data_IF_999764313521
#
_entry.id   IF_999764313521
#
_cell.length_a   1.000
_cell.length_b   1.000
_cell.length_c   1.000
_cell.angle_alpha   90.00
_cell.angle_beta   90.00
_cell.angle_gamma   90.00
#
_symmetry.space_group_name_H-M   'P 1'
#
loop_
_entity.id
_entity.type
_entity.pdbx_description
1 polymer ?
#
# COMPACT_ATOMS: atom_id res chain seq x y z
N UNK A 1 1.77 17.50 -5.41
CA UNK A 1 0.02 16.87 -4.96
C UNK A 1 -0.38 17.09 -3.61
N UNK A 2 -1.73 17.36 -3.05
CA UNK A 2 -1.41 17.43 -1.82
C UNK A 2 -1.93 15.89 -1.38
N UNK A 3 -2.34 15.67 -0.38
CA UNK A 3 -2.83 14.30 0.53
C UNK A 3 -3.96 14.35 0.15
N UNK A 4 -5.04 14.94 0.23
CA UNK A 4 -6.40 14.90 -0.71
C UNK A 4 -6.63 14.55 -1.85
N UNK A 5 -6.06 15.58 -2.46
CA UNK A 5 -5.78 14.78 -3.94
C UNK A 5 -5.25 13.61 -4.65
N UNK A 6 -4.34 12.95 -3.50
CA UNK A 6 -4.00 11.79 -3.80
C UNK A 6 -5.21 10.72 -3.42
N UNK A 7 -5.82 11.12 -2.44
CA UNK A 7 -6.67 9.96 -1.83
C UNK A 7 -8.03 10.24 -2.74
N UNK A 8 -8.31 11.32 -3.25
CA UNK A 8 -9.32 10.97 -4.24
C UNK A 8 -8.74 10.82 -5.79
N UNK A 9 -7.71 10.58 -6.24
CA UNK A 9 -6.91 9.76 -7.07
C UNK A 9 -7.06 8.11 -6.80
N UNK A 10 -6.63 7.76 -5.69
CA UNK A 10 -6.77 6.61 -5.23
C UNK A 10 -8.40 5.67 -5.55
N UNK A 11 -9.10 7.02 -4.60
CA UNK A 11 -10.62 6.25 -5.02
C UNK A 11 -11.13 6.35 -6.17
N UNK A 12 -10.79 7.52 -7.65
CA UNK A 12 -11.13 7.17 -9.00
C UNK A 12 -10.68 5.97 -9.48
N UNK A 13 -9.16 5.88 -9.23
CA UNK A 13 -8.59 4.82 -9.82
C UNK A 13 -9.23 3.28 -9.47
N UNK A 14 -9.59 2.96 -8.43
CA UNK A 14 -10.18 2.26 -7.81
C UNK A 14 -11.75 1.72 -7.80
N UNK A 15 -12.35 2.87 -7.98
CA UNK A 15 -13.88 2.89 -7.58
C UNK A 15 -14.69 1.81 -8.10
N UNK A 16 -14.76 1.07 -9.00
CA UNK A 16 -14.92 -0.15 -9.25
C UNK A 16 -14.68 -1.26 -9.23
N UNK A 17 -13.39 -1.59 -8.51
CA UNK A 17 -12.89 -2.55 -8.01
C UNK A 17 -13.60 -3.63 -7.25
N UNK A 18 -14.29 -4.67 -7.71
CA UNK A 18 -14.39 -5.70 -6.96
C UNK A 18 -13.52 -7.02 -6.89
N UNK A 19 -13.34 -7.82 -5.74
CA UNK A 19 -12.58 -9.03 -5.12
C UNK A 19 -12.62 -10.00 -6.40
N UNK A 20 -13.79 -10.58 -6.79
CA UNK A 20 -14.48 -12.06 -7.39
C UNK A 20 -14.19 -12.65 -6.68
N UNK A 21 -13.00 -14.20 -6.77
CA UNK A 21 -12.88 -14.73 -6.47
C UNK A 21 -11.81 -14.90 -5.93
N UNK A 22 -10.41 -13.61 -6.04
CA UNK A 22 -9.26 -13.61 -5.41
C UNK A 22 -9.38 -14.03 -3.82
N UNK A 23 -7.97 -13.67 -3.50
CA UNK A 23 -7.94 -14.05 -1.83
C UNK A 23 -8.83 -12.40 -1.39
N UNK A 24 -9.19 -12.97 -0.08
CA UNK A 24 -9.76 -11.92 1.09
C UNK A 24 -8.97 -11.19 2.03
N UNK A 25 -9.11 -10.27 2.84
CA UNK A 25 -8.27 -10.20 3.71
C UNK A 25 -8.87 -11.23 4.77
N UNK A 26 -9.72 -11.23 5.39
CA UNK A 26 -9.99 -12.81 6.73
C UNK A 26 -9.03 -14.01 5.91
N UNK A 27 -9.10 -13.94 4.76
CA UNK A 27 -9.01 -15.43 4.05
C UNK A 27 -7.51 -15.81 4.02
N UNK A 28 -6.83 -14.14 3.85
CA UNK A 28 -5.06 -14.03 4.11
C UNK A 28 -4.60 -13.99 5.51
N UNK A 29 -5.39 -13.80 5.80
CA UNK A 29 -4.77 -13.89 7.86
C UNK A 29 -4.95 -15.41 7.90
N UNK A 30 -5.84 -16.05 7.94
CA UNK A 30 -6.60 -17.78 7.67
C UNK A 30 -5.13 -17.99 7.35
N UNK A 31 -4.59 -17.84 6.24
CA UNK A 31 -3.57 -18.75 5.41
C UNK A 31 -2.38 -18.14 6.27
N UNK A 32 -1.89 -17.16 6.76
CA UNK A 32 -0.90 -16.83 7.76
C UNK A 32 -1.16 -17.80 9.01
N UNK A 33 -1.90 -17.75 9.56
CA UNK A 33 -2.73 -18.26 10.90
C UNK A 33 -2.15 -19.78 10.54
N UNK A 34 -2.10 -20.43 9.92
CA UNK A 34 -2.12 -22.11 9.26
C UNK A 34 -3.11 -22.57 9.28
N UNK A 35 -4.37 -21.84 8.75
CA UNK A 35 -5.41 -22.43 9.56
C UNK A 35 -6.17 -23.48 8.78
N UNK A 36 -7.17 -24.79 9.28
CA UNK A 36 -7.51 -25.14 8.19
C UNK A 36 -8.36 -25.27 7.40
N UNK A 37 -8.58 -25.71 6.21
CA UNK A 37 -9.26 -25.47 5.14
C UNK A 37 -10.68 -24.88 5.36
N UNK A 38 -11.59 -25.70 6.51
CA UNK A 38 -12.42 -25.38 6.70
C UNK A 38 -12.79 -23.68 7.31
N UNK A 39 -12.07 -23.73 7.86
CA UNK A 39 -11.93 -22.10 8.74
C UNK A 39 -10.98 -21.18 7.64
N UNK A 40 -10.55 -21.66 6.61
CA UNK A 40 -10.42 -20.42 5.80
C UNK A 40 -11.53 -19.91 5.08
N UNK A 41 -12.35 -21.11 4.53
CA UNK A 41 -13.87 -21.41 3.84
C UNK A 41 -14.85 -20.75 4.70
N UNK A 42 -14.84 -20.22 6.06
CA UNK A 42 -15.61 -19.11 7.19
C UNK A 42 -14.74 -18.05 7.03
N UNK A 43 -13.82 -17.86 7.03
CA UNK A 43 -13.09 -16.48 6.69
C UNK A 43 -13.23 -15.73 5.45
N UNK A 44 -13.35 -16.73 4.32
CA UNK A 44 -13.37 -16.46 3.16
C UNK A 44 -14.99 -15.69 2.49
N UNK A 45 -15.67 -16.34 3.70
CA UNK A 45 -17.26 -15.86 3.77
C UNK A 45 -17.14 -14.45 4.57
N UNK A 46 -16.37 -13.94 5.14
CA UNK A 46 -16.94 -12.71 6.21
C UNK A 46 -16.41 -12.06 5.57
N UNK A 47 -15.50 -11.77 4.33
CA UNK A 47 -14.93 -10.91 3.49
C UNK A 47 -15.72 -10.16 2.61
N UNK A 48 -15.56 -8.71 2.79
CA UNK A 48 -16.13 -8.22 1.86
C UNK A 48 -15.75 -8.08 0.39
N UNK A 49 -15.85 -8.40 -0.92
CA UNK A 49 -15.88 -8.83 -1.89
C UNK A 49 -16.58 -7.79 -2.96
N UNK A 50 -17.16 -6.68 -2.57
CA UNK A 50 -17.71 -6.02 -3.46
C UNK A 50 -17.03 -4.55 -4.10
N UNK A 51 -16.94 -3.88 -2.48
CA UNK A 51 -16.90 -2.86 -2.44
C UNK A 51 -15.75 -2.39 -1.52
N UNK A 52 -14.20 -2.35 -1.76
CA UNK A 52 -13.13 -2.14 -0.46
C UNK A 52 -13.30 -1.31 0.62
N UNK A 53 -13.97 0.05 -0.48
CA UNK A 53 -14.07 1.22 0.67
C UNK A 53 -14.42 0.89 2.04
N UNK A 54 -15.85 -0.14 1.85
CA UNK A 54 -16.27 -0.79 3.15
C UNK A 54 -15.39 -1.52 4.29
N UNK A 55 -14.35 -1.93 3.78
CA UNK A 55 -13.56 -2.12 4.93
C UNK A 55 -13.00 -1.43 5.66
N UNK A 56 -12.94 -1.93 7.26
CA UNK A 56 -12.60 -0.62 8.45
C UNK A 56 -11.21 -0.92 8.33
N UNK A 57 -10.48 0.27 8.70
CA UNK A 57 -9.27 0.10 9.24
C UNK A 57 -8.89 -0.69 10.47
N UNK A 58 -9.54 -0.84 11.41
CA UNK A 58 -9.38 -1.72 12.55
C UNK A 58 -8.92 -3.18 12.01
N UNK A 59 -10.06 -3.68 10.63
CA UNK A 59 -10.00 -4.94 9.90
C UNK A 59 -8.27 -5.05 9.28
N UNK A 60 -7.95 -3.76 8.66
CA UNK A 60 -6.95 -3.63 7.95
C UNK A 60 -5.62 -3.95 8.74
N UNK A 61 -5.73 -3.47 9.88
CA UNK A 61 -5.09 -3.43 10.88
C UNK A 61 -4.61 -4.94 12.17
N UNK A 62 -6.11 -5.39 11.85
CA UNK A 62 -5.54 -6.58 12.39
C UNK A 62 -5.59 -8.09 11.68
N UNK A 63 -5.38 -7.66 10.03
CA UNK A 63 -4.94 -8.62 9.20
C UNK A 63 -3.70 -8.00 8.77
N UNK A 64 -2.61 -7.43 9.04
CA UNK A 64 -1.96 -6.85 8.67
C UNK A 64 -0.98 -7.67 7.46
N UNK A 65 -0.82 -9.08 7.96
CA UNK A 65 0.07 -9.80 7.56
C UNK A 65 -0.98 -10.16 5.74
N UNK A 66 -1.88 -10.34 6.22
CA UNK A 66 -2.55 -10.77 4.59
C UNK A 66 -2.36 -9.59 3.56
N UNK A 67 -1.31 -8.91 3.41
CA UNK A 67 -0.60 -8.05 2.53
C UNK A 67 0.35 -9.03 1.84
N UNK A 68 1.01 -9.95 2.57
CA UNK A 68 1.47 -11.24 1.85
C UNK A 68 0.84 -12.32 1.26
N UNK A 69 -0.03 -12.23 1.26
CA UNK A 69 -0.46 -13.62 0.66
C UNK A 69 -1.91 -13.21 -0.53
N UNK A 70 -2.16 -11.62 -0.70
CA UNK A 70 -2.96 -11.57 -1.79
C UNK A 70 -2.60 -12.04 -3.03
N UNK A 71 -3.10 -12.53 -3.96
CA UNK A 71 -3.14 -12.78 -5.08
C UNK A 71 -3.32 -11.96 -5.82
N UNK A 72 -3.71 -11.78 -7.61
CA UNK A 72 -3.04 -10.53 -8.06
C UNK A 72 -4.34 -9.63 -8.35
N UNK A 73 -5.63 -10.71 -7.77
CA UNK A 73 -7.07 -9.75 -7.59
C UNK A 73 -7.21 -9.32 -6.00
N UNK A 74 -6.84 -10.07 -5.19
CA UNK A 74 -6.50 -9.73 -3.70
C UNK A 74 -5.74 -8.71 -3.51
N UNK A 75 -4.92 -8.22 -4.63
CA UNK A 75 -3.74 -7.04 -4.03
C UNK A 75 -4.57 -5.90 -5.24
N UNK A 76 -5.06 -5.96 -6.17
CA UNK A 76 -5.90 -5.07 -7.38
C UNK A 76 -7.34 -4.46 -5.89
N UNK A 77 -8.12 -5.53 -5.44
CA UNK A 77 -8.61 -5.06 -4.83
C UNK A 77 -8.80 -4.47 -3.26
N UNK A 78 -7.41 -4.91 -2.71
CA UNK A 78 -7.06 -4.47 -0.93
C UNK A 78 -6.17 -2.78 -1.26
N UNK A 79 -5.39 -3.14 -1.72
CA UNK A 79 -3.79 -2.69 -1.93
C UNK A 79 -4.60 -0.96 -2.18
N UNK A 80 -5.76 -0.61 -2.54
CA UNK A 80 -5.91 1.34 -2.23
C UNK A 80 -6.88 1.66 -0.74
N UNK A 81 -7.12 0.58 -0.29
CA UNK A 81 -7.34 0.80 1.18
C UNK A 81 -6.05 0.89 1.94
N UNK A 82 -5.23 -0.20 1.90
CA UNK A 82 -3.78 -0.38 3.09
C UNK A 82 -2.86 1.02 2.88
N UNK A 83 -2.96 1.80 1.25
CA UNK A 83 -1.60 2.77 0.70
C UNK A 83 -2.66 4.08 1.23
N UNK A 84 -4.06 4.19 1.29
CA UNK A 84 -4.96 5.37 1.84
C UNK A 84 -4.81 5.19 4.01
N UNK A 85 -4.36 3.63 4.14
CA UNK A 85 -4.18 3.42 5.51
C UNK A 85 -2.60 4.45 6.23
N UNK A 86 -2.18 4.02 5.02
CA UNK A 86 -0.59 4.47 5.35
C UNK A 86 -0.46 5.82 5.04
N UNK A 87 -1.20 6.83 4.14
CA UNK A 87 -1.40 8.34 4.30
C UNK A 87 -2.08 8.62 5.25
N UNK A 88 -3.02 7.95 5.95
CA UNK A 88 -3.85 8.51 6.82
C UNK A 88 -3.67 7.79 8.62
N UNK A 89 -2.19 7.34 8.73
CA UNK A 89 -1.56 6.71 9.84
C UNK A 89 -1.62 7.51 11.01
N UNK A 90 -1.47 9.38 10.37
CA UNK A 90 -1.28 9.71 11.53
C UNK A 90 -2.57 9.79 12.52
N UNK A 91 -3.32 10.35 11.49
CA UNK A 91 -5.02 10.40 12.11
C UNK A 91 -5.52 9.10 12.82
N UNK A 92 -5.27 8.26 11.98
CA UNK A 92 -6.05 7.19 12.58
C UNK A 92 -5.25 6.58 13.71
N UNK A 93 -3.89 6.90 14.19
CA UNK A 93 -2.96 6.93 15.26
C UNK A 93 -3.68 7.59 16.45
N UNK A 94 -4.03 8.80 16.26
CA UNK A 94 -4.39 9.48 17.00
C UNK A 94 -5.80 9.38 17.30
N UNK A 95 -6.74 9.04 16.75
CA UNK A 95 -8.35 8.59 16.69
C UNK A 95 -8.56 7.69 17.66
N UNK A 96 -7.69 6.27 16.83
CA UNK A 96 -8.17 5.18 16.96
C UNK A 96 -7.06 4.15 17.46
N UNK A 97 -5.99 4.60 17.98
CA UNK A 97 -4.64 4.13 17.97
C UNK A 97 -4.53 2.71 17.27
N UNK A 98 -4.70 3.06 15.57
CA UNK A 98 -4.38 2.37 14.79
C UNK A 98 -3.14 2.37 13.94
N UNK A 99 -2.31 1.56 13.05
CA UNK A 99 -1.08 1.51 12.86
C UNK A 99 -1.02 1.00 11.58
N UNK A 100 -0.49 1.58 10.39
CA UNK A 100 -0.63 0.89 9.39
C UNK A 100 0.55 -0.18 9.02
N UNK A 101 0.46 -1.21 8.41
CA UNK A 101 1.16 -1.71 8.39
C UNK A 101 2.37 -1.64 7.07
N UNK A 102 3.32 -1.81 7.02
CA UNK A 102 4.49 -1.82 5.85
C UNK A 102 3.94 -1.76 4.45
N UNK A 103 3.49 -0.75 4.04
CA UNK A 103 2.98 -0.93 2.34
C UNK A 103 3.88 -0.50 1.63
N UNK A 104 5.09 0.58 2.09
CA UNK A 104 6.18 0.64 1.25
C UNK A 104 7.03 -1.09 0.81
N UNK A 105 7.17 -1.42 1.73
CA UNK A 105 8.12 -2.68 1.86
C UNK A 105 7.43 -3.63 1.25
N UNK A 106 6.28 -3.76 1.23
CA UNK A 106 5.05 -4.47 -0.13
C UNK A 106 5.40 -4.07 -1.65
N UNK A 107 5.44 -2.71 -1.55
CA UNK A 107 5.32 -1.92 -3.06
C UNK A 107 7.43 -1.74 -3.55
N UNK A 108 7.93 -2.63 -2.38
CA UNK A 108 9.65 -2.09 -3.20
C UNK A 108 10.07 -3.51 -3.04
N UNK A 109 9.58 -4.87 -2.16
CA UNK A 109 10.94 -6.01 -1.75
C UNK A 109 10.37 -7.30 -3.09
N UNK A 110 11.45 -7.14 -3.72
CA UNK A 110 11.19 -8.29 -5.17
C UNK A 110 10.91 -7.83 -6.09
N UNK A 111 10.42 -6.41 -6.39
CA UNK A 111 10.02 -6.51 -7.38
C UNK A 111 10.19 -6.42 -8.70
N UNK A 112 11.55 -6.96 -9.27
CA UNK A 112 11.92 -7.87 -10.41
C UNK A 112 11.60 -9.33 -10.69
N UNK A 113 11.14 -9.91 -9.03
CA UNK A 113 10.78 -11.62 -9.07
C UNK A 113 9.35 -11.59 -9.71
N UNK A 114 9.06 -12.71 -10.45
CA UNK A 114 8.30 -12.80 -11.18
C UNK A 114 6.47 -13.50 -10.16
N UNK A 115 7.36 -13.26 -8.58
CA UNK A 115 5.82 -13.47 -7.51
C UNK A 115 5.17 -12.13 -7.58
N UNK A 116 6.42 -11.19 -7.65
CA UNK A 116 5.57 -9.78 -7.17
C UNK A 116 5.07 -9.42 -8.64
N UNK A 117 5.50 -9.70 -9.58
CA UNK A 117 5.41 -9.07 -11.22
C UNK A 117 3.87 -9.78 -10.93
N UNK A 118 3.57 -10.84 -10.73
CA UNK A 118 2.01 -11.71 -10.85
C UNK A 118 1.30 -11.22 -9.86
N UNK A 119 1.07 -10.59 -8.79
CA UNK A 119 0.69 -9.90 -7.75
C UNK A 119 0.21 -8.70 -8.58
N UNK A 120 1.24 -7.41 -8.68
CA UNK A 120 0.31 -6.48 -9.37
C UNK A 120 -0.06 -6.38 -11.07
N UNK A 121 -0.33 -7.31 -11.75
CA UNK A 121 -0.22 -7.84 -13.23
C UNK A 121 -1.50 -7.42 -13.72
N UNK A 122 -2.82 -6.85 -12.68
CA UNK A 122 -3.97 -6.31 -12.83
C UNK A 122 -4.59 -5.30 -13.05
N UNK A 123 -3.28 -4.53 -12.26
CA UNK A 123 -3.39 -3.21 -12.35
C UNK A 123 -3.23 -2.73 -13.45
N UNK A 124 -4.88 -1.45 -13.76
CA UNK A 124 -4.36 -0.75 -15.25
C UNK A 124 -3.26 0.52 -14.84
N UNK A 125 -3.42 1.14 -15.72
CA UNK A 125 -2.22 2.68 -15.59
C UNK A 125 -2.62 3.56 -14.73
N UNK A 126 -4.35 3.83 -14.82
CA UNK A 126 -4.53 4.97 -13.60
C UNK A 126 -4.30 4.35 -12.38
N UNK A 127 -4.18 2.68 -11.72
CA UNK A 127 -4.45 2.34 -10.66
C UNK A 127 -2.43 2.47 -10.62
N UNK A 128 -1.86 1.56 -10.96
CA UNK A 128 -0.45 2.39 -11.45
C UNK A 128 -0.05 3.60 -11.05
N UNK A 129 -0.35 4.46 -11.92
CA UNK A 129 -0.15 6.11 -11.40
C UNK A 129 -0.42 6.48 -10.14
N UNK A 130 -1.29 6.34 -9.64
CA UNK A 130 -1.84 6.21 -8.01
C UNK A 130 -0.66 5.92 -7.28
N UNK A 131 -0.74 4.71 -7.38
CA UNK A 131 0.61 4.29 -6.81
C UNK A 131 1.89 4.85 -6.87
N UNK A 132 2.36 5.40 -8.27
CA UNK A 132 3.30 5.72 -8.33
C UNK A 132 3.20 7.79 -7.65
N UNK A 133 2.29 8.07 -7.01
CA UNK A 133 1.71 9.63 -7.07
C UNK A 133 1.97 9.15 -5.48
N UNK A 134 1.26 7.88 -4.75
CA UNK A 134 1.92 7.52 -3.37
C UNK A 134 3.21 7.38 -2.87
N UNK A 135 4.11 6.78 -3.83
CA UNK A 135 5.45 6.85 -3.60
C UNK A 135 6.55 7.91 -3.29
N UNK A 136 5.98 8.99 -4.57
CA UNK A 136 6.09 10.16 -4.58
C UNK A 136 5.59 11.25 -3.58
N UNK A 137 4.65 10.81 -3.35
CA UNK A 137 4.47 11.52 -2.05
C UNK A 137 5.06 11.63 -0.88
N UNK A 138 5.05 10.03 -0.69
CA UNK A 138 5.94 9.59 0.82
C UNK A 138 7.77 9.91 0.59
N UNK A 139 8.06 10.24 -0.38
CA UNK A 139 9.59 11.16 -0.81
C UNK A 139 9.57 12.25 -0.53
N UNK A 140 8.56 13.36 -0.44
CA UNK A 140 8.25 14.23 -0.04
C UNK A 140 7.79 14.39 1.41
N UNK A 141 7.32 13.61 1.95
CA UNK A 141 7.76 13.70 3.48
C UNK A 141 8.95 13.86 3.88
N UNK A 142 9.69 12.68 3.10
CA UNK A 142 11.41 12.45 3.60
C UNK A 142 11.98 13.90 3.17
N UNK A 143 11.51 14.61 2.38
CA UNK A 143 12.27 15.93 1.77
C UNK A 143 12.02 16.83 2.73
N UNK A 144 10.99 16.57 3.24
CA UNK A 144 10.26 18.36 3.88
C UNK A 144 10.86 18.12 5.29
N UNK A 145 10.98 16.34 5.98
CA UNK A 145 12.17 16.68 7.35
C UNK A 145 13.28 17.10 6.98
N UNK A 146 13.82 16.29 5.58
CA UNK A 146 15.33 16.91 5.88
C UNK A 146 15.42 18.60 5.36
N UNK A 147 14.30 18.89 4.92
CA UNK A 147 14.02 20.52 4.94
C UNK A 147 13.95 21.56 5.96
N UNK A 148 13.01 20.52 7.12
CA UNK A 148 12.94 21.65 8.22
C UNK A 148 14.44 21.26 9.20
N UNK A 149 14.59 20.18 9.15
CA UNK A 149 16.25 19.97 9.95
C UNK A 149 17.57 20.73 9.65
N UNK A 150 17.34 20.95 8.10
CA UNK A 150 19.04 21.70 7.23
C UNK A 150 18.08 23.47 8.00
N UNK A 151 16.81 23.45 8.00
CA UNK A 151 16.97 25.27 8.51
C UNK A 151 17.04 25.11 10.19
N UNK A 152 16.64 24.21 10.53
CA UNK A 152 16.73 23.98 12.43
C UNK A 152 18.43 24.09 12.48
N UNK A 153 18.91 23.20 12.14
CA UNK A 153 20.35 23.04 12.01
C UNK A 153 21.35 23.99 11.56
N UNK A 154 21.06 25.13 10.68
CA UNK A 154 21.59 25.44 9.71
C UNK A 154 22.55 24.84 8.98
N UNK A 155 22.19 23.69 8.51
CA UNK A 155 22.93 22.76 7.18
C UNK A 155 22.46 22.59 6.01
N UNK A 156 23.56 21.79 5.06
CA UNK A 156 22.69 21.59 3.81
C UNK A 156 22.07 20.48 4.11
N UNK A 157 20.83 20.16 2.60
CA UNK A 157 19.88 19.54 2.53
C UNK A 157 20.40 18.18 2.03
N UNK A 158 21.74 18.29 1.52
CA UNK A 158 22.33 16.93 0.73
C UNK A 158 22.43 15.89 1.60
N UNK A 159 22.43 15.92 2.44
CA UNK A 159 22.35 14.58 3.40
C UNK A 159 21.36 13.49 3.17
N UNK A 160 20.48 13.82 2.30
CA UNK A 160 19.51 13.37 2.10
C UNK A 160 19.60 11.97 0.81
N UNK A 161 20.88 12.17 0.22
CA UNK A 161 21.16 11.93 -0.77
C UNK A 161 22.12 10.79 -0.40
N UNK A 162 22.10 10.30 0.93
CA UNK A 162 22.62 9.35 1.98
C UNK A 162 21.80 8.99 2.81
N UNK A 163 20.37 8.90 2.31
CA UNK A 163 19.56 8.68 3.05
C UNK A 163 18.72 7.33 2.48
N UNK A 164 18.82 6.25 3.09
CA UNK A 164 18.47 4.83 2.80
C UNK A 164 16.88 4.87 2.36
N UNK A 165 16.22 5.07 2.82
CA UNK A 165 15.09 5.10 2.46
C UNK A 165 14.73 5.99 1.38
N UNK A 166 14.96 7.24 0.95
CA UNK A 166 15.02 8.24 0.21
C UNK A 166 15.65 7.34 -1.21
N UNK A 167 16.71 6.85 -1.09
CA UNK A 167 17.81 6.23 -2.45
C UNK A 167 16.22 4.93 -2.60
N UNK A 168 15.65 4.32 -1.71
CA UNK A 168 15.26 2.83 -2.01
C UNK A 168 14.00 3.54 -2.38
N UNK A 169 13.25 4.61 -2.10
CA UNK A 169 11.92 4.82 -2.97
C UNK A 169 12.20 5.35 -3.93
N UNK A 170 13.49 6.03 -4.35
CA UNK A 170 13.60 6.66 -5.86
C UNK A 170 14.08 5.58 -6.30
N UNK A 171 14.38 4.45 -5.94
CA UNK A 171 14.69 2.51 -7.26
C UNK A 171 13.04 2.66 -7.26
N UNK A 172 12.28 2.16 -5.88
CA UNK A 172 11.30 1.44 -6.45
C UNK A 172 10.06 2.35 -7.60
N UNK A 173 10.39 3.52 -7.49
CA UNK A 173 9.45 4.50 -8.03
C UNK A 173 9.75 4.09 -9.37
N UNK A 174 11.59 4.20 -10.04
CA UNK A 174 11.93 3.59 -11.21
C UNK A 174 11.57 2.08 -12.09
N UNK A 175 11.27 1.54 -10.54
CA UNK A 175 11.05 0.56 -11.38
C UNK A 175 9.48 0.18 -11.30
N UNK A 176 8.70 1.31 -10.88
CA UNK A 176 7.40 0.92 -10.89
C UNK A 176 7.10 1.58 -12.63
N UNK A 177 7.78 2.55 -12.72
CA UNK A 177 7.26 3.10 -13.90
C UNK A 177 8.27 2.30 -15.35
N UNK A 178 9.06 1.34 -14.73
CA UNK A 178 9.69 0.32 -16.28
C UNK A 178 9.05 -0.69 -15.94
N UNK A 179 8.61 -1.51 -14.77
CA UNK A 179 8.02 -2.85 -14.77
C UNK A 179 6.24 -2.73 -15.15
N UNK A 180 5.67 -2.00 -15.23
CA UNK A 180 3.89 -1.49 -15.22
C UNK A 180 3.33 -0.35 -15.32
N UNK A 181 4.06 0.71 -15.91
CA UNK A 181 3.62 1.52 -16.60
C UNK A 181 4.11 1.52 -18.12
N UNK A 182 3.25 1.26 -19.23
CA UNK A 182 3.06 0.92 -20.88
C UNK A 182 2.01 2.06 -20.82
#
# INVERSE_FOLDING_TARGET
>A
MTKDELINEIQIAFKDVILEDGIGLWEGQGIDDYADNKTILQLRKKDERNNWQNIAYQDLADCASSLSFFDAKGMRFHLPKFIMFDILEEELRIKQNLFSPDVLFTLSYNLDEEYQQNRFSLLNNPQIQSIIHYLKYKQQEIIQEYQEYAIECNTSIEAIYEDTKYIELNITIEKWKQNFFE
#
